data_IF_704495723601
#
_entry.id   IF_704495723601
#
_cell.length_a   1.000
_cell.length_b   1.000
_cell.length_c   1.000
_cell.angle_alpha   90.00
_cell.angle_beta   90.00
_cell.angle_gamma   90.00
#
_symmetry.space_group_name_H-M   'P 1'
#
loop_
_entity.id
_entity.type
_entity.pdbx_description
1 polymer ?
#
# COMPACT_ATOMS: atom_id res chain seq x y z
N UNK A 1 21.40 3.43 15.68
CA UNK A 1 21.79 4.71 16.04
C UNK A 1 19.95 5.09 16.58
N UNK A 2 19.92 5.82 17.69
CA UNK A 2 18.66 5.85 18.57
C UNK A 2 18.00 7.26 17.75
N UNK A 3 17.06 7.86 17.88
CA UNK A 3 16.55 8.98 17.70
C UNK A 3 16.77 10.01 18.89
N UNK A 4 17.20 11.12 19.26
CA UNK A 4 17.62 11.44 20.11
C UNK A 4 16.28 12.31 20.35
N UNK A 5 16.27 12.48 21.97
CA UNK A 5 14.44 12.37 23.07
C UNK A 5 13.88 13.88 22.02
N UNK A 6 14.37 14.72 21.80
CA UNK A 6 13.87 15.96 20.98
C UNK A 6 12.68 15.30 19.59
N UNK A 7 13.76 14.64 18.98
CA UNK A 7 12.87 14.13 17.28
C UNK A 7 12.05 13.56 17.83
N UNK A 8 12.14 12.48 18.79
CA UNK A 8 11.34 11.61 19.30
C UNK A 8 10.14 12.54 19.89
N UNK A 9 10.06 13.15 20.69
CA UNK A 9 8.93 14.02 20.94
C UNK A 9 8.14 14.69 20.00
N UNK A 10 9.10 15.31 19.15
CA UNK A 10 8.55 16.14 18.17
C UNK A 10 8.01 15.43 16.87
N UNK A 11 8.07 13.80 16.93
CA UNK A 11 7.67 13.23 15.83
C UNK A 11 6.34 12.94 15.80
N UNK A 12 6.36 12.64 17.43
CA UNK A 12 4.87 11.84 18.18
C UNK A 12 3.88 13.45 17.91
N UNK A 13 4.80 14.48 18.49
CA UNK A 13 3.33 15.49 18.19
C UNK A 13 3.06 16.63 17.07
N UNK A 14 3.65 16.11 16.05
CA UNK A 14 3.63 16.53 14.48
C UNK A 14 2.71 15.83 14.19
N UNK A 15 1.93 14.70 14.63
CA UNK A 15 1.34 13.88 14.19
C UNK A 15 0.00 13.57 16.02
N UNK A 16 -0.20 14.63 16.26
CA UNK A 16 -1.22 15.00 16.89
C UNK A 16 -1.24 13.17 18.43
N UNK A 17 0.11 12.80 18.75
CA UNK A 17 0.11 11.50 19.15
C UNK A 17 -0.44 10.41 18.95
N UNK A 18 -1.18 10.51 17.62
CA UNK A 18 -1.68 9.24 16.79
C UNK A 18 -1.10 8.53 15.64
N UNK A 19 -1.16 7.25 15.75
CA UNK A 19 -0.33 6.19 14.74
C UNK A 19 -0.32 6.53 13.50
N UNK A 20 1.17 6.85 12.55
CA UNK A 20 0.73 7.62 10.95
C UNK A 20 0.14 6.02 10.15
N UNK A 21 0.24 5.22 10.24
CA UNK A 21 -0.48 4.08 10.01
C UNK A 21 -1.74 5.10 9.79
N UNK A 22 -2.41 4.54 8.45
CA UNK A 22 -3.82 5.10 8.04
C UNK A 22 -5.06 4.02 8.00
N UNK A 23 -4.73 3.08 8.32
CA UNK A 23 -5.41 2.18 8.64
C UNK A 23 -5.35 1.60 10.35
N UNK A 24 -4.58 2.28 11.01
CA UNK A 24 -4.56 2.45 12.54
C UNK A 24 -5.42 3.72 13.21
N UNK A 25 -4.53 4.42 13.03
CA UNK A 25 -5.12 5.92 13.63
C UNK A 25 -5.13 5.82 15.20
N UNK A 26 -4.80 5.24 15.63
CA UNK A 26 -4.99 4.93 17.15
C UNK A 26 -4.33 5.90 18.20
N UNK A 27 -4.59 6.11 19.22
CA UNK A 27 -4.26 7.65 19.93
C UNK A 27 -3.11 6.26 20.96
N UNK A 28 -1.97 7.07 20.77
CA UNK A 28 -0.86 6.34 21.34
C UNK A 28 -0.58 6.76 22.69
N UNK A 29 -0.80 8.05 23.27
CA UNK A 29 -0.92 8.59 24.42
C UNK A 29 -2.01 8.86 24.84
N UNK A 30 -2.07 8.97 26.33
CA UNK A 30 -3.31 8.94 27.43
C UNK A 30 -3.14 9.08 28.65
N UNK A 31 -4.14 9.38 29.90
CA UNK A 31 -3.56 9.53 31.17
C UNK A 31 -3.16 8.18 31.84
N UNK A 32 -2.55 8.37 32.56
CA UNK A 32 -2.29 6.91 33.69
C UNK A 32 -3.48 7.14 35.01
N UNK A 33 -3.61 6.16 35.47
CA UNK A 33 -4.03 6.22 36.97
C UNK A 33 -3.77 6.81 37.89
N UNK A 34 -2.39 7.41 37.67
CA UNK A 34 -1.27 7.84 38.62
C UNK A 34 -1.19 9.46 37.65
N UNK A 35 -1.94 10.47 38.38
CA UNK A 35 -2.26 12.12 37.81
C UNK A 35 -0.05 12.48 37.70
N UNK A 36 0.56 12.08 37.96
CA UNK A 36 1.67 12.16 37.67
C UNK A 36 2.87 11.58 36.47
N UNK A 37 1.73 10.76 36.09
CA UNK A 37 2.59 9.66 34.91
C UNK A 37 1.31 9.60 33.83
N UNK A 38 2.29 9.14 32.81
CA UNK A 38 1.08 9.29 31.02
C UNK A 38 1.46 7.27 30.86
N UNK A 39 0.35 7.11 30.00
CA UNK A 39 0.55 6.15 29.37
C UNK A 39 1.16 6.12 27.45
N UNK A 40 2.22 5.60 27.14
CA UNK A 40 2.67 5.86 26.17
C UNK A 40 2.76 4.30 25.71
N UNK A 41 2.19 4.54 24.03
CA UNK A 41 2.07 2.56 23.60
C UNK A 41 2.92 3.21 22.04
N UNK A 42 2.78 4.55 21.77
CA UNK A 42 3.68 4.96 20.44
C UNK A 42 5.32 5.17 20.81
N UNK A 43 5.93 4.94 19.96
CA UNK A 43 7.35 5.34 19.39
C UNK A 43 7.95 5.34 18.14
N UNK A 44 9.21 5.72 17.83
CA UNK A 44 9.54 6.33 17.08
C UNK A 44 10.09 5.17 16.21
N UNK A 45 9.61 5.00 14.83
CA UNK A 45 10.81 4.23 14.08
C UNK A 45 11.62 4.73 12.92
N UNK A 46 12.20 4.39 12.58
CA UNK A 46 12.81 4.39 11.65
C UNK A 46 12.47 3.59 10.15
N UNK A 47 12.13 4.95 9.15
CA UNK A 47 11.82 4.74 7.64
C UNK A 47 13.37 3.71 6.86
N UNK A 48 13.97 4.09 6.66
CA UNK A 48 15.64 3.78 6.79
C UNK A 48 16.33 2.77 7.55
N UNK A 49 16.67 1.63 7.60
CA UNK A 49 17.01 1.28 8.96
C UNK A 49 18.31 2.05 9.83
N UNK A 50 18.49 2.11 10.73
CA UNK A 50 19.82 2.98 11.68
C UNK A 50 21.14 2.02 11.50
N UNK A 51 21.03 0.47 11.12
CA UNK A 51 22.25 -0.57 11.18
C UNK A 51 22.41 -1.14 10.13
N UNK A 52 23.38 -1.41 9.58
CA UNK A 52 23.61 -2.93 9.01
C UNK A 52 22.96 -3.66 9.23
N UNK A 53 21.96 -4.37 8.10
CA UNK A 53 21.03 -5.45 8.06
C UNK A 53 19.65 -5.25 8.88
N UNK A 54 19.64 -3.86 9.03
CA UNK A 54 18.03 -4.08 9.38
C UNK A 54 16.97 -3.44 8.00
N UNK A 55 15.72 -3.18 8.28
CA UNK A 55 14.99 -3.01 7.02
C UNK A 55 14.65 -2.03 6.53
N UNK A 56 14.96 -2.30 5.01
CA UNK A 56 15.30 -0.87 4.20
C UNK A 56 16.80 -0.08 4.08
N UNK A 57 17.73 -0.79 4.71
CA UNK A 57 18.93 -0.21 5.01
C UNK A 57 19.73 0.21 3.62
N UNK A 58 20.32 1.46 3.72
CA UNK A 58 20.98 2.32 2.82
C UNK A 58 22.58 2.63 3.45
N UNK A 59 23.03 1.83 2.68
CA UNK A 59 24.57 2.34 3.14
C UNK A 59 25.11 4.15 2.94
N UNK A 60 24.24 4.11 1.85
CA UNK A 60 25.50 5.99 1.44
C UNK A 60 24.60 6.74 2.17
N UNK A 61 23.70 6.74 3.04
CA UNK A 61 23.06 7.43 3.71
C UNK A 61 23.82 7.46 5.03
N UNK A 62 24.36 8.82 5.89
CA UNK A 62 25.20 9.80 6.62
C UNK A 62 24.43 8.84 7.85
N UNK A 63 25.49 8.89 9.29
CA UNK A 63 24.46 8.61 10.30
C UNK A 63 23.77 9.89 11.00
N UNK A 64 23.77 11.45 10.58
CA UNK A 64 23.32 12.09 10.47
C UNK A 64 21.77 12.05 9.81
N UNK A 65 22.00 11.81 8.46
CA UNK A 65 20.69 11.13 7.83
C UNK A 65 19.61 10.38 7.97
N UNK A 66 20.47 9.27 8.58
CA UNK A 66 19.76 8.25 9.36
C UNK A 66 19.21 8.68 10.87
N UNK A 67 19.87 9.35 11.57
CA UNK A 67 18.88 10.21 12.95
C UNK A 67 18.16 11.33 12.73
N UNK A 68 17.65 11.78 11.62
CA UNK A 68 17.34 13.03 11.17
C UNK A 68 15.67 12.49 11.13
N UNK A 69 15.07 14.03 11.53
CA UNK A 69 13.81 13.72 11.48
C UNK A 69 12.75 13.37 10.13
N UNK A 70 13.37 13.56 9.25
CA UNK A 70 13.28 12.88 8.01
C UNK A 70 13.24 11.48 7.90
N UNK A 71 14.32 11.05 8.41
CA UNK A 71 14.08 9.10 8.47
C UNK A 71 13.33 8.41 9.56
N UNK A 72 12.52 9.81 10.50
CA UNK A 72 11.81 9.08 11.32
C UNK A 72 10.38 9.07 11.03
N UNK A 73 9.07 8.18 11.52
CA UNK A 73 7.81 8.09 11.70
C UNK A 73 7.17 7.66 12.96
N UNK A 74 6.18 8.14 13.59
CA UNK A 74 5.65 7.80 14.52
C UNK A 74 4.42 6.82 14.49
N UNK A 75 4.66 5.76 15.08
CA UNK A 75 3.80 4.80 14.95
C UNK A 75 3.40 4.45 16.76
N UNK A 76 2.19 3.35 16.50
CA UNK A 76 1.78 2.41 17.41
C UNK A 76 3.03 1.39 17.74
N UNK A 77 3.48 0.75 18.83
CA UNK A 77 4.29 -0.37 18.78
C UNK A 77 4.03 -1.85 17.90
N UNK A 78 2.55 -1.94 17.62
CA UNK A 78 2.18 -2.78 16.94
C UNK A 78 3.06 -2.89 15.62
N UNK A 79 2.15 -1.31 14.93
CA UNK A 79 2.59 -0.90 13.21
C UNK A 79 3.98 -0.74 13.31
N UNK A 80 5.31 -0.38 14.70
CA UNK A 80 6.20 -0.35 13.95
C UNK A 80 6.94 -1.74 13.75
N UNK A 81 6.26 -2.65 14.52
CA UNK A 81 6.99 -4.01 14.37
C UNK A 81 6.49 -4.71 13.00
N UNK A 82 5.25 -4.11 12.33
CA UNK A 82 5.13 -4.58 11.29
C UNK A 82 5.24 -4.05 9.97
N UNK A 83 5.39 -2.89 9.78
CA UNK A 83 6.51 -2.48 9.37
C UNK A 83 7.67 -3.04 8.90
N UNK A 84 8.71 -3.79 9.88
CA UNK A 84 9.51 -3.96 10.10
C UNK A 84 9.84 -5.50 9.74
N UNK A 85 8.49 -6.27 10.18
CA UNK A 85 8.30 -7.62 9.35
C UNK A 85 8.01 -7.97 7.88
N UNK A 86 7.88 -6.79 7.17
CA UNK A 86 7.89 -7.13 5.68
C UNK A 86 8.32 -5.71 4.89
N UNK A 87 9.48 -5.72 4.77
CA UNK A 87 9.99 -4.81 4.26
C UNK A 87 10.11 -4.19 2.12
N UNK A 88 9.52 -5.42 1.72
CA UNK A 88 9.07 -5.22 0.18
C UNK A 88 7.15 -4.77 0.41
N UNK A 89 6.66 -4.94 1.53
CA UNK A 89 4.85 -4.21 1.16
C UNK A 89 5.52 -2.82 1.76
N UNK A 90 6.21 -2.83 2.75
CA UNK A 90 6.49 -1.40 3.19
C UNK A 90 7.82 -0.81 2.97
N UNK A 91 7.48 -0.34 1.97
CA UNK A 91 8.41 0.61 1.15
C UNK A 91 8.70 1.65 1.69
N UNK A 92 9.73 1.91 1.38
CA UNK A 92 10.18 3.55 1.90
C UNK A 92 9.37 4.67 1.61
N UNK A 93 8.79 4.26 0.43
CA UNK A 93 8.34 5.39 -0.45
C UNK A 93 6.69 5.53 0.02
N UNK A 94 6.16 3.78 1.00
CA UNK A 94 5.12 4.30 1.30
C UNK A 94 5.38 4.63 2.87
N UNK A 95 6.13 4.47 3.55
CA UNK A 95 6.48 4.51 5.02
C UNK A 95 6.29 6.28 4.80
N UNK A 96 6.93 7.17 4.04
CA UNK A 96 7.01 8.43 3.70
C UNK A 96 5.92 9.04 3.16
N UNK A 97 4.96 8.56 2.03
CA UNK A 97 3.53 8.83 2.79
C UNK A 97 2.36 9.02 3.48
N UNK A 98 2.89 7.52 4.45
CA UNK A 98 2.25 7.59 6.21
C UNK A 98 2.56 8.88 6.90
N UNK A 99 3.77 9.19 7.06
CA UNK A 99 4.37 10.25 7.68
C UNK A 99 3.58 11.66 6.97
N UNK A 100 3.71 11.97 6.19
CA UNK A 100 3.39 12.86 5.42
C UNK A 100 1.73 13.36 5.51
N UNK A 101 0.77 11.90 5.28
CA UNK A 101 -0.40 12.19 5.46
C UNK A 101 -1.23 12.44 6.69
N UNK A 102 0.08 11.86 7.85
CA UNK A 102 -0.48 11.61 9.17
C UNK A 102 0.02 13.04 9.66
N UNK A 103 0.90 13.90 9.16
CA UNK A 103 1.20 15.49 9.52
C UNK A 103 0.25 16.00 9.24
N UNK A 104 0.40 15.78 7.60
CA UNK A 104 -0.96 16.74 7.13
C UNK A 104 -2.33 16.97 7.84
N UNK A 105 -3.15 15.86 8.29
CA UNK A 105 -4.33 15.66 8.68
C UNK A 105 -3.66 16.26 10.44
N UNK A 106 -3.14 16.36 10.95
CA UNK A 106 -2.91 17.14 11.69
C UNK A 106 -2.75 18.59 11.73
N UNK A 107 -1.83 18.73 10.74
CA UNK A 107 -2.48 20.38 10.56
C UNK A 107 -2.94 20.92 10.16
N UNK A 108 -4.55 20.59 9.57
CA UNK A 108 -5.41 20.50 9.28
C UNK A 108 -6.53 20.77 10.34
N UNK A 109 -6.12 20.00 11.18
CA UNK A 109 -6.97 19.87 12.92
C UNK A 109 -6.65 21.21 12.99
N UNK A 110 -5.19 21.81 13.62
CA UNK A 110 -4.78 22.85 13.85
C UNK A 110 -5.01 23.81 13.67
N UNK A 111 -5.14 23.61 11.90
CA UNK A 111 -5.45 25.52 11.78
C UNK A 111 -6.69 25.42 11.24
N UNK A 112 -7.70 24.62 11.85
CA UNK A 112 -9.65 24.24 11.51
C UNK A 112 -9.82 24.58 10.04
N UNK A 113 -8.65 23.93 9.10
CA UNK A 113 -8.74 24.60 7.80
C UNK A 113 -9.80 23.02 7.54
N UNK A 114 -10.55 23.27 6.80
CA UNK A 114 -11.95 22.44 5.95
C UNK A 114 -11.04 20.96 5.53
N UNK A 115 -12.08 20.11 5.79
CA UNK A 115 -12.80 18.93 5.57
C UNK A 115 -12.44 18.73 3.96
N UNK A 116 -12.08 19.63 2.85
CA UNK A 116 -12.19 19.44 1.50
C UNK A 116 -10.53 18.87 1.32
N UNK A 117 -9.74 19.29 2.20
CA UNK A 117 -8.56 19.00 1.85
C UNK A 117 -7.86 16.75 2.40
N UNK A 118 -8.74 16.58 3.66
CA UNK A 118 -9.01 15.50 3.50
C UNK A 118 -9.48 14.80 3.02
N UNK A 119 -10.01 14.75 2.24
CA UNK A 119 -11.09 14.46 0.79
C UNK A 119 -10.41 14.01 -0.21
N UNK A 120 -9.20 14.94 -0.42
CA UNK A 120 -8.78 14.62 -1.42
C UNK A 120 -7.21 13.98 -1.39
N UNK A 121 -6.51 14.38 -0.04
CA UNK A 121 -5.43 13.13 0.39
C UNK A 121 -5.76 11.20 0.28
N UNK A 122 -6.85 11.10 1.13
CA UNK A 122 -7.97 10.32 0.95
C UNK A 122 -8.14 9.61 -0.52
N UNK A 123 -8.49 10.44 -0.90
CA UNK A 123 -9.28 10.49 -2.55
C UNK A 123 -7.65 9.81 -3.67
N UNK A 124 -6.69 10.58 -3.30
CA UNK A 124 -5.50 10.38 -4.58
C UNK A 124 -4.84 9.22 -3.62
N UNK A 125 -4.98 9.02 -2.48
CA UNK A 125 -4.50 7.64 -1.48
C UNK A 125 -5.30 6.57 -2.63
N UNK A 126 -6.65 6.40 -2.50
CA UNK A 126 -7.62 5.76 -3.04
C UNK A 126 -7.16 5.52 -4.62
N UNK A 127 -7.28 6.36 -5.49
CA UNK A 127 -6.95 6.46 -6.63
C UNK A 127 -6.12 5.90 -6.60
N UNK A 128 -4.57 5.85 -6.43
CA UNK A 128 -3.04 5.40 -6.35
C UNK A 128 -3.27 3.82 -6.01
N UNK A 129 -3.98 4.06 -5.18
CA UNK A 129 -3.95 2.18 -4.47
C UNK A 129 -4.98 1.25 -5.95
N UNK A 130 -6.00 2.07 -6.04
CA UNK A 130 -6.84 1.55 -7.55
C UNK A 130 -6.32 1.35 -8.73
N UNK A 131 -5.05 2.35 -9.06
CA UNK A 131 -4.35 2.47 -10.35
C UNK A 131 -3.55 1.25 -10.28
N UNK A 132 -3.13 0.68 -8.71
CA UNK A 132 -1.89 -0.31 -8.67
C UNK A 132 -2.78 -1.28 -8.79
N UNK A 133 -3.94 -1.88 -8.55
CA UNK A 133 -4.71 -2.73 -8.28
C UNK A 133 -4.87 -3.33 -9.67
N UNK A 134 -5.24 -2.25 -10.66
CA UNK A 134 -5.72 -2.23 -11.84
C UNK A 134 -4.74 -2.45 -12.97
N UNK A 135 -3.24 -1.75 -12.44
CA UNK A 135 -2.55 -2.33 -13.45
C UNK A 135 -1.80 -3.63 -13.14
N UNK A 136 -1.72 -4.97 -12.00
CA UNK A 136 -1.92 -5.74 -11.41
C UNK A 136 -2.34 -6.74 -12.15
N UNK A 137 -4.22 -6.39 -12.34
CA UNK A 137 -4.99 -7.16 -12.71
C UNK A 137 -4.83 -7.24 -14.30
N UNK A 138 -4.32 -5.88 -14.99
CA UNK A 138 -3.68 -6.06 -16.35
C UNK A 138 -2.65 -6.71 -16.75
N UNK A 139 -2.12 -6.80 -15.67
CA UNK A 139 -0.58 -7.57 -16.58
C UNK A 139 -0.73 -8.76 -15.89
N UNK A 140 -1.54 -9.40 -15.17
CA UNK A 140 -2.12 -11.04 -14.81
C UNK A 140 -3.18 -11.08 -16.42
N UNK A 141 -3.99 -10.57 -16.73
CA UNK A 141 -4.64 -10.49 -18.13
C UNK A 141 -3.73 -11.03 -19.22
N UNK A 142 -2.85 -9.73 -19.46
CA UNK A 142 -1.66 -10.10 -20.73
C UNK A 142 -0.98 -11.28 -20.37
N UNK A 143 -0.81 -11.82 -18.88
CA UNK A 143 0.08 -13.42 -18.97
C UNK A 143 -0.75 -14.22 -19.60
N UNK A 144 -1.99 -13.96 -19.41
CA UNK A 144 -3.00 -15.23 -19.53
C UNK A 144 -3.31 -15.16 -21.01
N UNK A 145 -3.29 -14.02 -21.58
CA UNK A 145 -3.80 -13.80 -23.45
C UNK A 145 -2.25 -14.02 -23.91
N UNK A 146 -1.15 -13.90 -23.30
CA UNK A 146 -0.08 -14.70 -23.91
C UNK A 146 0.11 -15.98 -23.68
N UNK A 147 -0.40 -16.48 -23.12
CA UNK A 147 -0.37 -18.34 -22.57
C UNK A 147 -1.29 -18.67 -24.03
N UNK A 148 -2.82 -18.11 -23.82
CA UNK A 148 -3.55 -19.38 -24.44
C UNK A 148 -3.31 -18.43 -25.86
N UNK A 149 -2.48 -17.21 -26.51
CA UNK A 149 -1.98 -17.28 -28.08
C UNK A 149 -0.78 -18.08 -28.20
N UNK A 150 0.17 -18.53 -27.12
CA UNK A 150 1.06 -19.79 -27.44
C UNK A 150 0.48 -21.08 -27.42
N UNK A 151 -0.39 -21.29 -26.17
CA UNK A 151 -0.97 -22.58 -26.71
C UNK A 151 -1.62 -22.77 -27.88
N UNK A 152 -2.72 -22.15 -28.79
CA UNK A 152 -3.31 -21.45 -29.52
C UNK A 152 -2.00 -22.31 -30.78
N UNK A 153 -1.07 -21.11 -30.58
CA UNK A 153 0.25 -21.56 -32.19
C UNK A 153 0.53 -22.73 -31.83
N UNK A 154 0.93 -23.50 -30.63
CA UNK A 154 1.72 -24.28 -30.51
C UNK A 154 1.19 -26.24 -31.03
N UNK A 155 -0.26 -25.54 -30.94
CA UNK A 155 -2.09 -26.46 -31.04
C UNK A 155 -2.43 -26.46 -32.29
N UNK A 156 -2.38 -25.80 -33.08
CA UNK A 156 -3.09 -25.50 -34.23
C UNK A 156 -2.17 -24.97 -35.64
N UNK A 157 -0.70 -24.69 -34.94
CA UNK A 157 -0.24 -24.30 -36.02
C UNK A 157 0.72 -25.76 -36.66
N UNK A 158 0.99 -26.55 -35.52
CA UNK A 158 1.83 -28.22 -35.73
C UNK A 158 0.62 -29.35 -36.25
N UNK A 159 -0.82 -29.08 -35.70
CA UNK A 159 -0.85 -30.53 -36.51
C UNK A 159 -1.61 -30.87 -37.72
N UNK A 160 -1.53 -31.68 -38.28
CA UNK A 160 -2.16 -32.61 -38.82
C UNK A 160 -2.99 -33.37 -38.23
N UNK A 161 -4.24 -33.00 -39.49
CA UNK A 161 -5.29 -33.12 -38.65
C UNK A 161 -6.06 -35.06 -38.65
N UNK A 162 -6.18 -35.21 -37.33
CA UNK A 162 -6.64 -36.63 -37.38
C UNK A 162 -7.36 -36.71 -35.60
N UNK A 163 -7.72 -37.70 -35.73
CA UNK A 163 -9.25 -37.88 -35.02
C UNK A 163 -9.27 -38.36 -33.38
N UNK A 164 -8.25 -37.29 -32.67
CA UNK A 164 -7.79 -37.00 -31.12
C UNK A 164 -8.73 -35.79 -30.33
N UNK A 165 -9.36 -35.01 -31.42
CA UNK A 165 -9.65 -33.84 -31.29
C UNK A 165 -10.95 -33.76 -30.38
N UNK A 166 -11.77 -34.56 -30.03
CA UNK A 166 -13.21 -34.54 -29.46
C UNK A 166 -13.24 -34.40 -28.03
N UNK A 167 -12.35 -35.50 -27.34
CA UNK A 167 -12.50 -35.14 -25.91
C UNK A 167 -11.05 -34.07 -25.40
N UNK A 168 -10.15 -34.12 -26.12
CA UNK A 168 -8.92 -32.94 -25.62
C UNK A 168 -10.00 -31.43 -25.65
N UNK A 169 -10.34 -31.28 -26.89
CA UNK A 169 -11.22 -29.78 -26.90
C UNK A 169 -12.09 -29.48 -26.09
N UNK A 170 -13.08 -30.83 -25.33
CA UNK A 170 -13.48 -30.64 -24.09
C UNK A 170 -13.36 -30.46 -22.91
N UNK A 171 -12.19 -31.15 -22.95
CA UNK A 171 -11.35 -30.36 -21.45
C UNK A 171 -10.84 -29.10 -21.24
N UNK A 172 -10.56 -28.39 -22.45
CA UNK A 172 -9.85 -27.31 -22.84
C UNK A 172 -10.93 -26.28 -23.42
N UNK A 173 -12.41 -26.60 -23.33
CA UNK A 173 -13.54 -25.63 -23.56
C UNK A 173 -13.82 -25.47 -22.58
N UNK A 174 -13.28 -26.01 -21.63
CA UNK A 174 -13.75 -25.77 -19.71
C UNK A 174 -13.01 -24.72 -19.07
N UNK A 175 -11.83 -24.99 -19.57
CA UNK A 175 -11.18 -24.39 -19.22
C UNK A 175 -11.32 -22.35 -19.89
N UNK A 176 -11.61 -22.86 -20.92
CA UNK A 176 -11.65 -21.49 -22.06
C UNK A 176 -12.55 -20.63 -21.26
N UNK A 177 -14.16 -21.18 -20.51
CA UNK A 177 -15.34 -21.07 -20.20
C UNK A 177 -14.75 -20.69 -19.06
N UNK A 178 -14.16 -21.03 -18.28
CA UNK A 178 -13.80 -20.47 -16.99
C UNK A 178 -12.93 -19.42 -16.78
N UNK A 179 -11.89 -19.26 -17.91
CA UNK A 179 -11.33 -17.78 -18.33
C UNK A 179 -12.24 -16.70 -18.48
N UNK A 180 -12.77 -16.98 -19.61
CA UNK A 180 -13.90 -16.38 -20.17
C UNK A 180 -14.61 -15.98 -18.92
N UNK A 181 -14.91 -16.39 -18.07
CA UNK A 181 -15.97 -16.04 -17.12
C UNK A 181 -14.81 -14.96 -16.25
N UNK A 182 -14.04 -15.21 -16.26
CA UNK A 182 -12.48 -14.81 -15.09
C UNK A 182 -12.52 -13.25 -15.84
N UNK A 183 -12.68 -13.01 -17.14
CA UNK A 183 -12.59 -11.86 -18.30
C UNK A 183 -13.69 -11.13 -18.13
N UNK A 184 -14.67 -12.03 -18.14
CA UNK A 184 -16.15 -11.34 -17.41
C UNK A 184 -16.63 -10.48 -16.47
N UNK A 185 -16.42 -11.13 -15.17
CA UNK A 185 -16.21 -10.89 -13.83
C UNK A 185 -15.09 -9.63 -14.22
N UNK A 186 -13.86 -9.57 -14.73
CA UNK A 186 -12.82 -8.37 -14.52
C UNK A 186 -13.78 -7.31 -15.47
N UNK A 187 -14.37 -7.52 -16.63
CA UNK A 187 -15.01 -6.20 -17.63
C UNK A 187 -16.40 -5.79 -16.63
N UNK A 188 -17.04 -6.87 -15.90
CA UNK A 188 -17.86 -6.06 -15.04
C UNK A 188 -17.21 -5.05 -14.00
N UNK A 189 -16.19 -5.95 -13.01
CA UNK A 189 -15.26 -4.73 -12.37
C UNK A 189 -14.76 -3.94 -13.03
N UNK A 190 -14.36 -3.44 -14.46
CA UNK A 190 -13.66 -2.14 -15.01
C UNK A 190 -14.81 -1.36 -15.23
N UNK A 191 -15.92 -1.98 -15.71
CA UNK A 191 -17.12 -0.96 -15.95
C UNK A 191 -17.62 -0.41 -14.49
N UNK A 192 -17.51 -1.10 -13.36
CA UNK A 192 -18.13 -0.44 -12.10
C UNK A 192 -17.16 0.68 -11.74
N UNK A 193 -15.68 0.26 -11.91
CA UNK A 193 -14.70 1.32 -11.38
C UNK A 193 -14.70 2.43 -12.52
N UNK A 194 -14.86 2.55 -13.93
CA UNK A 194 -14.66 3.77 -14.55
C UNK A 194 -16.73 4.24 -14.38
N UNK A 195 -17.80 3.40 -13.82
CA UNK A 195 -18.75 3.98 -13.16
C UNK A 195 -18.33 5.23 -12.02
N UNK A 196 -17.40 4.34 -10.97
CA UNK A 196 -17.23 5.09 -9.78
C UNK A 196 -15.85 6.33 -10.16
N UNK A 197 -15.39 6.20 -11.16
CA UNK A 197 -14.45 7.73 -11.60
C UNK A 197 -15.22 8.05 -12.46
N UNK A 198 -15.79 8.05 -13.38
CA UNK A 198 -16.91 9.19 -13.83
C UNK A 198 -17.99 10.08 -12.94
N UNK A 199 -18.72 9.70 -12.10
CA UNK A 199 -19.22 9.97 -10.96
C UNK A 199 -18.42 10.61 -10.28
N UNK A 200 -16.88 10.71 -9.68
CA UNK A 200 -16.13 11.46 -9.02
C UNK A 200 -15.19 12.60 -9.84
N UNK A 201 -15.34 12.64 -11.41
CA UNK A 201 -14.62 13.33 -11.87
C UNK A 201 -15.53 14.40 -12.57
N UNK A 202 -17.16 14.48 -12.03
CA UNK A 202 -18.28 15.74 -12.38
C UNK A 202 -18.48 16.28 -11.55
N UNK A 203 -17.78 16.73 -9.81
CA UNK A 203 -17.26 17.46 -8.77
C UNK A 203 -16.12 18.63 -9.05
#
# INVERSE_FOLDING_TARGET
MIFRKKTIDTLCERVGGKCSNPNCRRETKGPHSNPQKRVSIGEAAHIIAAAEGGPRYNPDLTPEERSSIENGIWLCRSCARLIDSDERVYSIELLRMWKYAAEYEQSCIINQTDNWLKTNVVFENRKNIACRKAKEALDNLHGILQYAYEYWKHNFENRHYGSFLENELMEHWVLYEDDLKRIYTFQEKRVLLNEVLLEYSLD
#
